data_IF_995314098682
#
_entry.id   IF_995314098682
#
_cell.length_a   1.000
_cell.length_b   1.000
_cell.length_c   1.000
_cell.angle_alpha   90.00
_cell.angle_beta   90.00
_cell.angle_gamma   90.00
#
_symmetry.space_group_name_H-M   'P 1'
#
loop_
_entity.id
_entity.type
_entity.pdbx_description
1 polymer ?
#
# COMPACT_ATOMS: atom_id res chain seq x y z
N UNK A 1 -36.49 11.34 24.78
CA UNK A 1 -36.55 11.58 25.83
C UNK A 1 -35.90 11.83 26.93
N UNK A 2 -35.20 12.19 27.42
CA UNK A 2 -34.37 12.00 28.81
C UNK A 2 -32.98 11.34 28.45
N UNK A 3 -31.98 11.59 29.39
CA UNK A 3 -31.20 12.63 29.77
C UNK A 3 -29.94 12.16 30.18
N UNK A 4 -28.80 12.69 29.89
CA UNK A 4 -27.96 13.40 30.82
C UNK A 4 -26.59 13.33 31.16
N UNK A 5 -25.61 13.81 31.29
CA UNK A 5 -24.61 13.55 32.36
C UNK A 5 -23.50 12.22 32.15
N UNK A 6 -21.92 12.28 31.84
CA UNK A 6 -21.10 13.49 32.56
C UNK A 6 -20.11 13.35 32.28
N UNK A 7 -19.28 14.41 32.18
CA UNK A 7 -17.79 15.06 31.74
C UNK A 7 -17.01 14.21 32.74
N UNK A 8 -15.74 13.84 32.56
CA UNK A 8 -14.88 13.30 33.77
C UNK A 8 -13.53 13.98 32.73
N UNK A 9 -12.86 14.48 33.65
CA UNK A 9 -11.69 15.08 33.33
C UNK A 9 -10.63 13.94 34.25
N UNK A 10 -9.77 13.55 32.76
CA UNK A 10 -8.52 13.32 33.49
C UNK A 10 -6.67 13.76 32.77
N UNK A 11 -6.61 14.65 33.60
CA UNK A 11 -5.64 15.37 33.84
C UNK A 11 -4.35 14.60 34.15
N UNK A 12 -3.76 13.86 33.04
CA UNK A 12 -1.95 12.86 33.68
C UNK A 12 -1.06 13.93 33.05
N UNK A 13 -0.58 14.47 33.70
CA UNK A 13 1.51 14.95 33.78
C UNK A 13 1.71 13.48 34.40
N UNK A 14 2.89 13.70 33.34
CA UNK A 14 4.51 13.08 34.08
C UNK A 14 5.39 13.04 32.75
N UNK A 15 6.34 13.79 33.18
CA UNK A 15 8.26 12.95 32.76
C UNK A 15 8.12 13.81 31.58
N UNK A 16 9.17 14.61 31.42
CA UNK A 16 10.55 14.94 30.88
C UNK A 16 11.45 14.23 30.92
N UNK A 17 12.14 12.97 30.19
CA UNK A 17 12.92 12.40 30.07
C UNK A 17 14.33 13.29 29.29
N UNK A 18 15.10 13.84 29.81
CA UNK A 18 16.50 14.33 29.62
C UNK A 18 17.25 13.29 28.83
N UNK A 19 17.76 12.77 27.89
CA UNK A 19 18.94 11.59 27.33
C UNK A 19 19.97 12.33 26.57
N UNK A 20 21.18 12.69 27.63
CA UNK A 20 22.37 12.32 27.24
C UNK A 20 22.93 12.88 25.67
N UNK A 21 23.50 13.96 25.77
CA UNK A 21 24.57 13.97 24.50
C UNK A 21 25.42 12.62 24.13
N UNK A 22 25.61 12.43 22.68
CA UNK A 22 26.22 11.80 22.46
C UNK A 22 27.64 11.74 21.74
N UNK A 23 28.95 12.01 21.98
CA UNK A 23 29.65 12.46 21.21
C UNK A 23 30.28 12.00 19.88
N UNK A 24 30.71 13.25 18.99
CA UNK A 24 30.45 12.87 17.48
C UNK A 24 31.11 11.74 16.88
N UNK A 25 30.33 11.55 15.67
CA UNK A 25 31.01 10.60 14.58
C UNK A 25 31.23 11.85 13.34
N UNK A 26 32.30 11.70 12.85
CA UNK A 26 33.22 12.52 11.61
C UNK A 26 31.89 12.66 10.36
N UNK A 27 32.28 13.57 9.84
CA UNK A 27 31.59 14.11 8.68
C UNK A 27 30.90 13.04 7.57
N UNK A 28 29.88 13.75 6.91
CA UNK A 28 29.37 12.59 5.72
C UNK A 28 29.89 12.44 4.34
N UNK A 29 29.79 11.34 3.44
CA UNK A 29 30.14 11.32 2.10
C UNK A 29 29.05 12.09 1.87
N UNK A 30 29.08 13.27 0.69
CA UNK A 30 28.13 14.04 -0.09
C UNK A 30 27.28 13.06 -0.82
N UNK A 31 26.34 12.28 -0.47
CA UNK A 31 25.41 11.06 -0.87
C UNK A 31 24.78 12.53 -1.93
N UNK A 32 24.97 12.41 -3.48
CA UNK A 32 23.87 12.68 -3.72
C UNK A 32 22.56 12.81 -3.78
N UNK A 33 21.99 13.93 -3.12
CA UNK A 33 20.13 13.14 -3.38
C UNK A 33 19.59 12.52 -4.35
N UNK A 34 19.13 11.80 -4.03
CA UNK A 34 18.67 10.83 -5.68
C UNK A 34 17.57 12.29 -6.48
N UNK A 35 17.19 12.16 -7.42
CA UNK A 35 16.44 13.46 -8.44
C UNK A 35 14.92 13.48 -7.76
N UNK A 36 14.36 13.91 -7.31
CA UNK A 36 13.30 14.25 -6.52
C UNK A 36 13.23 15.41 -7.11
N UNK A 37 12.11 15.74 -8.13
CA UNK A 37 11.36 16.85 -8.44
C UNK A 37 10.59 17.46 -7.34
N UNK A 38 10.73 18.53 -6.62
CA UNK A 38 10.48 19.34 -5.44
C UNK A 38 9.26 19.59 -5.81
N UNK A 39 8.22 19.56 -5.31
CA UNK A 39 6.83 20.86 -5.32
C UNK A 39 7.66 22.03 -5.59
N UNK A 40 6.30 23.51 -6.23
CA UNK A 40 6.95 24.58 -5.70
C UNK A 40 7.39 25.13 -4.52
N UNK A 41 7.14 24.34 -3.48
CA UNK A 41 7.10 24.95 -2.03
C UNK A 41 8.35 23.97 -1.20
N UNK A 42 9.11 22.98 -2.11
CA UNK A 42 10.91 22.77 -2.07
C UNK A 42 9.84 21.79 -0.80
N UNK A 43 8.91 21.51 -0.25
CA UNK A 43 8.86 19.62 0.08
C UNK A 43 8.93 18.66 -0.39
N UNK A 44 9.87 17.58 0.30
CA UNK A 44 10.06 16.38 -0.29
C UNK A 44 8.80 15.89 0.13
N UNK A 45 7.99 15.32 -1.29
CA UNK A 45 6.48 14.51 -1.38
C UNK A 45 6.91 13.10 -0.75
N UNK A 46 6.81 12.48 -0.12
CA UNK A 46 6.92 10.65 0.30
C UNK A 46 6.38 10.30 -1.06
N UNK A 47 7.39 9.61 -1.64
CA UNK A 47 6.88 8.50 -2.80
C UNK A 47 5.41 7.92 -2.67
N UNK A 48 4.93 8.07 -1.66
CA UNK A 48 3.16 7.38 -1.69
C UNK A 48 2.50 8.84 -1.90
N UNK A 49 2.30 9.58 -2.05
CA UNK A 49 1.64 11.06 -1.61
C UNK A 49 1.70 10.88 -3.71
N UNK A 50 2.68 10.96 -4.33
CA UNK A 50 2.99 11.31 -5.58
C UNK A 50 1.61 10.22 -6.39
N UNK A 51 1.41 9.25 -6.28
CA UNK A 51 0.87 8.40 -6.72
C UNK A 51 -0.66 8.67 -6.83
N UNK A 52 -1.11 9.62 -5.73
CA UNK A 52 -2.39 10.00 -5.40
C UNK A 52 -2.39 11.06 -6.25
N UNK A 53 -1.98 12.13 -6.06
CA UNK A 53 -1.38 13.08 -6.44
C UNK A 53 -1.69 13.33 -8.87
N UNK A 54 -0.90 12.56 -8.88
CA UNK A 54 -1.30 11.37 -10.66
C UNK A 54 -2.48 10.96 -11.02
N UNK A 55 -3.13 9.96 -9.99
CA UNK A 55 -4.03 9.34 -10.13
C UNK A 55 -5.20 10.71 -9.94
N UNK A 56 -4.86 11.72 -9.57
CA UNK A 56 -6.43 12.52 -8.95
C UNK A 56 -6.33 13.44 -9.92
N UNK A 57 -5.34 13.91 -10.41
CA UNK A 57 -5.15 14.33 -11.70
C UNK A 57 -5.80 13.57 -13.05
N UNK A 58 -4.65 12.68 -13.30
CA UNK A 58 -5.21 11.89 -14.57
C UNK A 58 -7.27 11.50 -14.51
N UNK A 59 -7.51 10.91 -13.18
CA UNK A 59 -8.78 10.56 -13.07
C UNK A 59 -9.71 11.85 -12.87
N UNK A 60 -9.19 12.98 -12.21
CA UNK A 60 -10.21 14.41 -12.31
C UNK A 60 -11.04 13.57 -10.77
N UNK A 61 -10.42 13.37 -9.57
CA UNK A 61 -11.50 13.61 -8.25
C UNK A 61 -11.99 14.80 -8.03
N UNK A 62 -12.97 14.58 -8.00
CA UNK A 62 -13.71 15.87 -6.62
C UNK A 62 -13.39 15.83 -5.53
N UNK A 63 -12.84 17.19 -4.98
CA UNK A 63 -12.58 17.30 -3.68
C UNK A 63 -12.84 16.28 -2.19
N UNK A 64 -14.60 15.76 -2.88
CA UNK A 64 -14.99 15.13 -2.13
C UNK A 64 -14.26 13.50 -2.01
N UNK A 65 -14.26 13.15 -3.21
CA UNK A 65 -13.71 11.64 -3.88
C UNK A 65 -12.18 11.81 -2.85
N UNK A 66 -11.51 13.19 -3.18
CA UNK A 66 -9.85 13.10 -3.22
C UNK A 66 -10.26 12.98 -1.22
N UNK A 67 -11.06 13.20 -0.61
CA UNK A 67 -11.02 13.33 0.97
C UNK A 67 -11.25 11.88 1.18
N UNK A 68 -12.22 11.18 0.55
CA UNK A 68 -12.98 9.55 0.86
C UNK A 68 -11.62 9.03 0.66
N UNK A 69 -10.75 8.95 -0.75
CA UNK A 69 -9.96 8.36 -1.01
C UNK A 69 -8.68 8.47 0.12
N UNK A 70 -8.36 9.42 0.80
CA UNK A 70 -7.19 10.10 1.72
C UNK A 70 -7.85 9.30 2.85
N UNK A 71 -8.81 8.88 3.60
CA UNK A 71 -9.25 8.42 4.15
C UNK A 71 -9.00 7.13 4.73
N UNK A 72 -9.74 6.54 3.18
CA UNK A 72 -9.57 4.90 2.88
C UNK A 72 -8.18 4.33 3.13
N UNK A 73 -7.37 4.97 2.50
CA UNK A 73 -5.29 4.75 2.36
C UNK A 73 -4.71 4.70 3.83
N UNK A 74 -5.22 6.00 4.63
CA UNK A 74 -5.09 6.17 6.08
C UNK A 74 -5.32 5.01 7.22
N UNK A 75 -6.44 4.37 6.68
CA UNK A 75 -7.17 3.21 7.21
C UNK A 75 -6.50 2.13 7.18
N UNK A 76 -6.10 1.81 5.97
CA UNK A 76 -4.93 0.75 5.49
C UNK A 76 -3.90 0.97 5.96
N UNK A 77 -2.82 1.89 5.90
CA UNK A 77 -1.76 2.24 6.06
C UNK A 77 -1.57 1.71 7.83
N UNK A 78 -2.68 1.77 8.40
CA UNK A 78 -2.78 1.56 9.94
C UNK A 78 -2.85 0.10 9.97
N UNK A 79 -3.74 -0.52 9.32
CA UNK A 79 -3.78 -2.14 9.34
C UNK A 79 -2.58 -2.78 9.02
N UNK A 80 -2.08 -2.04 7.94
CA UNK A 80 -0.77 -2.87 7.54
C UNK A 80 0.52 -2.71 7.70
N UNK A 81 0.41 -1.41 9.05
CA UNK A 81 1.99 -1.16 9.75
C UNK A 81 2.20 -2.23 10.58
N UNK A 82 1.00 -3.10 11.19
CA UNK A 82 2.02 -3.99 11.92
C UNK A 82 2.15 -5.31 11.54
N UNK A 83 1.35 -6.02 10.23
CA UNK A 83 2.78 -7.15 9.29
C UNK A 83 3.15 -6.65 8.78
N UNK A 84 3.11 -5.74 8.56
CA UNK A 84 4.80 -4.90 7.62
C UNK A 84 6.01 -4.57 8.38
N UNK A 85 5.62 -4.34 9.84
CA UNK A 85 7.08 -4.32 11.09
C UNK A 85 7.21 -5.96 11.30
N UNK A 86 5.95 -6.55 11.25
CA UNK A 86 6.59 -8.01 11.42
C UNK A 86 7.29 -8.74 10.35
N UNK A 87 7.00 -8.54 8.47
CA UNK A 87 7.66 -8.76 7.97
C UNK A 87 9.03 -8.21 7.97
N UNK A 88 9.37 -7.13 8.18
CA UNK A 88 10.52 -6.40 8.26
C UNK A 88 11.67 -7.67 9.03
N UNK A 89 11.37 -7.59 10.52
CA UNK A 89 11.64 -8.79 11.35
C UNK A 89 12.05 -10.10 10.81
N UNK A 90 10.72 -10.68 10.09
CA UNK A 90 11.17 -11.98 9.17
C UNK A 90 12.78 -12.06 8.39
N UNK A 91 12.61 -10.93 7.84
CA UNK A 91 13.76 -11.22 6.64
C UNK A 91 14.91 -10.54 7.42
N UNK A 92 14.91 -9.91 8.76
CA UNK A 92 16.39 -9.82 9.26
C UNK A 92 16.83 -10.94 10.30
N UNK A 93 15.81 -11.51 10.53
CA UNK A 93 16.04 -13.10 10.97
C UNK A 93 16.08 -14.20 9.96
N UNK A 94 15.81 -14.40 8.84
CA UNK A 94 16.00 -15.24 7.89
C UNK A 94 17.68 -14.50 7.18
N UNK A 95 18.16 -13.51 7.19
CA UNK A 95 19.28 -12.98 6.47
C UNK A 95 20.24 -13.41 7.61
N UNK A 96 20.00 -13.02 9.19
CA UNK A 96 20.99 -13.51 10.28
C UNK A 96 20.94 -14.80 9.82
N UNK A 97 20.21 -15.53 9.94
CA UNK A 97 20.70 -17.23 9.92
C UNK A 97 21.40 -17.40 8.85
N UNK A 98 21.52 -17.13 7.78
CA UNK A 98 21.90 -16.95 6.52
C UNK A 98 23.26 -17.11 6.67
N UNK A 99 23.50 -15.60 7.21
CA UNK A 99 24.84 -15.36 7.68
C UNK A 99 25.62 -15.98 8.36
N UNK A 100 24.94 -17.00 9.75
CA UNK A 100 25.64 -17.95 10.70
C UNK A 100 26.26 -18.87 9.77
N UNK A 101 27.48 -19.33 10.26
CA UNK A 101 28.59 -20.71 10.06
C UNK A 101 26.97 -22.18 10.40
N UNK A 102 26.30 -22.04 11.13
CA UNK A 102 25.48 -23.30 11.36
C UNK A 102 23.84 -22.72 10.73
N UNK A 103 23.88 -22.29 9.91
CA UNK A 103 22.17 -22.38 8.79
C UNK A 103 21.62 -23.83 9.05
N UNK A 104 20.45 -23.74 9.18
CA UNK A 104 19.75 -24.71 9.64
C UNK A 104 19.17 -24.40 8.68
N UNK A 105 18.73 -24.98 7.34
CA UNK A 105 17.68 -25.10 5.77
C UNK A 105 16.05 -25.04 6.69
N UNK A 106 16.00 -25.89 7.44
CA UNK A 106 14.82 -26.24 7.94
C UNK A 106 13.60 -25.14 9.03
N UNK A 107 14.90 -24.02 9.68
CA UNK A 107 14.71 -22.93 9.96
C UNK A 107 14.17 -22.32 9.18
N UNK A 108 15.58 -21.43 8.16
CA UNK A 108 15.05 -20.88 7.11
C UNK A 108 13.91 -20.92 6.30
N UNK A 109 13.71 -22.05 5.94
CA UNK A 109 12.42 -22.43 5.34
C UNK A 109 11.09 -22.06 5.84
N UNK A 110 11.37 -22.44 7.46
CA UNK A 110 9.97 -22.07 8.23
C UNK A 110 9.78 -20.33 8.02
N UNK A 111 10.78 -19.73 8.84
CA UNK A 111 10.36 -18.24 8.33
C UNK A 111 10.47 -17.74 6.87
N UNK A 112 10.39 -18.30 6.04
CA UNK A 112 9.61 -18.04 4.87
C UNK A 112 8.95 -17.65 4.27
N UNK A 113 7.79 -19.62 4.99
CA UNK A 113 6.84 -19.77 5.10
C UNK A 113 5.57 -18.76 6.02
N UNK A 114 6.45 -18.09 7.39
CA UNK A 114 5.63 -17.29 7.83
C UNK A 114 5.76 -15.49 7.84
N UNK A 115 7.29 -15.31 6.35
CA UNK A 115 7.26 -14.31 6.25
C UNK A 115 6.00 -14.30 4.88
N UNK A 116 5.45 -15.35 3.90
CA UNK A 116 4.57 -15.61 3.01
C UNK A 116 3.62 -15.01 3.57
N UNK A 117 3.25 -16.02 4.92
CA UNK A 117 2.04 -15.95 5.54
C UNK A 117 1.37 -14.22 6.25
N UNK A 118 2.75 -13.44 6.13
CA UNK A 118 2.74 -12.12 6.90
C UNK A 118 2.28 -11.34 5.33
N UNK A 119 3.24 -11.26 4.65
CA UNK A 119 2.17 -10.71 3.31
C UNK A 119 1.19 -10.90 2.26
N UNK A 120 0.45 -12.09 3.01
CA UNK A 120 -0.90 -12.77 2.15
C UNK A 120 -1.83 -11.34 3.57
N UNK A 121 -1.29 -11.14 5.07
CA UNK A 121 -2.27 -10.44 5.53
C UNK A 121 -1.95 -8.84 5.40
N UNK A 122 -1.17 -8.85 4.91
CA UNK A 122 -0.38 -7.38 4.20
C UNK A 122 -1.92 -6.73 3.01
N UNK A 123 -1.52 -8.14 1.97
CA UNK A 123 -2.66 -8.12 1.22
C UNK A 123 -3.96 -8.31 1.11
N UNK A 124 -4.46 -9.00 2.42
CA UNK A 124 -5.81 -8.96 2.67
C UNK A 124 -6.32 -7.51 3.31
N UNK A 125 -5.26 -7.43 4.40
CA UNK A 125 -5.59 -5.83 4.84
C UNK A 125 -5.72 -4.46 3.64
N UNK A 126 -5.39 -4.78 2.83
CA UNK A 126 -4.85 -3.85 1.31
C UNK A 126 -6.14 -3.59 0.55
N UNK A 127 -6.24 -4.89 0.49
CA UNK A 127 -7.12 -5.30 -0.88
C UNK A 127 -8.41 -4.18 -0.75
N UNK A 128 -9.33 -4.19 -0.09
CA UNK A 128 -10.58 -3.75 0.62
C UNK A 128 -10.66 -2.21 -0.02
N UNK A 129 -9.51 -1.72 0.72
CA UNK A 129 -9.60 0.32 -0.22
C UNK A 129 -9.58 0.10 -1.70
N UNK A 130 -8.95 -0.84 -2.61
CA UNK A 130 -9.54 -0.65 -4.14
C UNK A 130 -10.91 -1.12 -4.33
N UNK A 131 -11.94 -1.93 -4.11
CA UNK A 131 -13.16 -1.76 -4.15
C UNK A 131 -13.58 -0.67 -4.13
N UNK A 132 -13.56 -0.22 -2.10
CA UNK A 132 -14.32 0.99 -1.33
C UNK A 132 -13.53 2.20 -2.64
N UNK A 133 -12.51 1.86 -3.18
CA UNK A 133 -11.62 2.94 -4.22
C UNK A 133 -12.82 3.53 -5.39
N UNK A 134 -13.20 2.09 -6.16
CA UNK A 134 -13.91 2.11 -7.20
C UNK A 134 -15.10 2.43 -6.98
N UNK A 135 -15.94 1.88 -5.40
CA UNK A 135 -17.33 2.24 -5.46
C UNK A 135 -17.68 4.05 -5.41
N UNK A 136 -16.35 4.82 -5.01
CA UNK A 136 -16.69 6.06 -5.11
C UNK A 136 -15.96 7.02 -6.37
N UNK A 137 -15.83 6.21 -7.83
CA UNK A 137 -15.88 6.70 -8.73
C UNK A 137 -17.05 6.22 -9.46
N UNK A 138 -17.26 7.26 -10.16
CA UNK A 138 -18.32 7.76 -11.71
C UNK A 138 -17.58 6.33 -13.23
N UNK A 139 -18.82 6.09 -13.25
CA UNK A 139 -18.45 5.13 -14.61
C UNK A 139 -17.86 5.43 -15.39
N UNK A 140 -17.26 7.18 -16.21
CA UNK A 140 -16.61 7.41 -16.81
C UNK A 140 -15.03 7.80 -16.15
N UNK A 141 -15.22 7.58 -15.07
CA UNK A 141 -13.60 7.26 -13.91
C UNK A 141 -12.95 6.21 -13.72
N UNK A 142 -13.85 5.08 -14.18
CA UNK A 142 -13.33 3.94 -14.10
C UNK A 142 -13.08 3.56 -15.21
N UNK A 143 -13.56 3.78 -16.27
CA UNK A 143 -12.83 3.67 -17.59
C UNK A 143 -11.62 4.26 -17.73
N UNK A 144 -11.01 5.55 -17.45
CA UNK A 144 -9.84 5.90 -17.42
C UNK A 144 -8.87 5.40 -16.91
N UNK A 145 -9.04 4.97 -15.19
CA UNK A 145 -8.68 4.31 -14.77
C UNK A 145 -8.61 2.66 -15.34
N UNK A 146 -8.82 1.84 -15.75
CA UNK A 146 -8.75 1.06 -16.58
C UNK A 146 -7.65 1.12 -18.06
N UNK A 147 -7.64 2.91 -18.86
CA UNK A 147 -6.93 2.81 -19.55
C UNK A 147 -5.72 3.17 -19.18
N UNK A 148 -5.39 3.87 -18.06
CA UNK A 148 -4.66 3.94 -17.35
C UNK A 148 -3.45 2.83 -16.68
N UNK A 149 -4.41 1.92 -16.60
CA UNK A 149 -3.10 0.34 -16.32
C UNK A 149 -3.16 0.01 -17.07
N UNK A 150 -4.04 -0.23 -18.59
CA UNK A 150 -3.26 -1.22 -19.34
C UNK A 150 -2.12 0.02 -20.44
N UNK A 151 -1.44 1.18 -19.83
CA UNK A 151 -0.76 1.75 -20.57
C UNK A 151 0.21 1.62 -19.21
N UNK A 152 0.37 1.42 -17.98
CA UNK A 152 1.07 1.40 -17.03
C UNK A 152 1.73 0.16 -17.08
N UNK A 153 0.72 -1.14 -17.21
CA UNK A 153 1.44 -2.56 -17.37
C UNK A 153 2.51 -3.15 -19.01
N UNK A 154 1.90 -2.24 -19.91
CA UNK A 154 2.57 -2.04 -21.44
C UNK A 154 3.52 -0.97 -20.88
N UNK A 155 3.96 -0.71 -19.86
CA UNK A 155 5.41 0.86 -20.04
C UNK A 155 6.20 -0.11 -19.02
N UNK A 156 5.47 -0.71 -18.03
CA UNK A 156 6.50 -1.44 -17.26
C UNK A 156 7.41 -2.90 -17.65
N UNK A 157 8.88 -2.87 -17.84
CA UNK A 157 9.36 -3.94 -18.45
C UNK A 157 9.52 -4.97 -17.74
N UNK A 158 8.54 -4.66 -16.49
CA UNK A 158 8.44 -6.08 -15.51
C UNK A 158 7.08 -6.21 -14.98
N UNK A 159 6.86 -7.43 -14.82
CA UNK A 159 5.34 -7.11 -13.89
C UNK A 159 5.25 -7.05 -12.46
N UNK A 160 5.23 -5.99 -12.32
CA UNK A 160 5.09 -5.22 -11.09
C UNK A 160 4.70 -6.39 -9.92
N UNK A 161 6.00 -6.32 -8.67
CA UNK A 161 5.40 -7.68 -7.99
C UNK A 161 4.45 -7.34 -7.24
N UNK A 162 3.40 -7.77 -7.06
CA UNK A 162 2.89 -7.71 -6.01
C UNK A 162 1.33 -7.12 -7.44
N UNK A 163 -0.36 -7.60 -6.79
CA UNK A 163 -0.93 -6.73 -7.54
C UNK A 163 -1.06 -5.45 -6.90
N UNK A 164 -1.29 -4.63 -8.34
CA UNK A 164 -1.56 -3.52 -8.70
C UNK A 164 -2.91 -3.76 -7.86
N UNK A 165 -3.95 -3.40 -7.50
CA UNK A 165 -5.34 -3.18 -6.92
C UNK A 165 -6.03 -4.47 -7.73
N UNK A 166 -5.90 -5.37 -7.04
CA UNK A 166 -5.90 -6.54 -8.80
C UNK A 166 -7.79 -6.46 -8.43
N UNK A 167 -8.30 -5.93 -9.12
CA UNK A 167 -9.41 -6.04 -9.90
C UNK A 167 -9.05 -7.15 -10.69
N UNK A 168 -10.56 -8.03 -10.94
CA UNK A 168 -10.32 -8.72 -11.92
C UNK A 168 -10.64 -7.65 -12.89
N UNK A 169 -9.66 -8.01 -13.63
CA UNK A 169 -9.87 -7.38 -15.41
C UNK A 169 -10.85 -8.33 -15.62
N UNK A 170 -11.91 -7.69 -15.75
CA UNK A 170 -13.29 -7.84 -16.59
C UNK A 170 -12.73 -8.44 -17.54
N UNK A 171 -12.67 -9.32 -17.75
CA UNK A 171 -12.48 -10.27 -19.14
C UNK A 171 -13.94 -10.33 -19.59
N UNK A 172 -14.08 -9.46 -20.10
CA UNK A 172 -15.31 -8.86 -21.03
C UNK A 172 -15.12 -10.24 -21.91
N UNK A 173 -15.71 -11.26 -21.20
CA UNK A 173 -15.92 -12.48 -22.66
C UNK A 173 -16.69 -12.68 -23.26
N UNK A 174 -16.46 -11.35 -24.29
CA UNK A 174 -17.08 -11.75 -25.62
C UNK A 174 -16.49 -13.11 -26.31
N UNK A 175 -17.17 -13.98 -25.71
CA UNK A 175 -17.33 -15.25 -26.39
C UNK A 175 -18.79 -15.17 -26.67
N UNK A 176 -19.48 -15.19 -27.99
CA UNK A 176 -20.39 -14.55 -28.75
C UNK A 176 -20.93 -16.39 -28.23
N UNK A 177 -22.22 -16.24 -27.62
CA UNK A 177 -23.31 -17.88 -27.65
C UNK A 177 -23.22 -18.17 -29.21
N UNK A 178 -22.55 -19.22 -28.78
CA UNK A 178 -22.40 -20.63 -30.32
C UNK A 178 -24.18 -20.64 -30.19
N UNK A 179 -24.89 -19.87 -31.13
CA UNK A 179 -26.03 -20.32 -31.27
C UNK A 179 -25.89 -22.17 -32.13
N UNK A 180 -26.50 -23.18 -30.88
CA UNK A 180 -26.36 -24.24 -31.43
C UNK A 180 -27.87 -24.30 -32.22
N UNK A 181 -27.38 -24.34 -33.13
CA UNK A 181 -28.41 -24.72 -34.38
C UNK A 181 -28.25 -25.93 -34.32
N UNK A 182 -29.55 -26.68 -34.39
CA UNK A 182 -29.69 -27.86 -34.09
C UNK A 182 -29.55 -28.62 -35.60
N UNK A 183 -29.25 -29.93 -35.14
CA UNK A 183 -29.42 -31.34 -35.96
C UNK A 183 -30.18 -32.37 -35.26
N UNK A 184 -31.18 -31.96 -35.70
CA UNK A 184 -32.44 -33.11 -35.58
C UNK A 184 -31.82 -33.88 -37.70
N UNK A 185 -31.27 -35.34 -37.02
CA UNK A 185 -31.91 -36.26 -38.13
C UNK A 185 -31.58 -37.64 -37.00
#
# INVERSE_FOLDING_TARGET
MNKTVATLFALSLFTASSASAQPGFAEPFPMLPPPGMMTSNGTLIPPHDRIVEVLTKVLGLTTKQQAAWKSLRAGAEKRVESPLTELKNLHQQIRAKLESDTADPADIGQLMIDAYATEKQIYAAANPVDDSFLAILTDAQRTKLDIFREIVEATLPFPLPGPWPSFPVFTRDHRPPHETKGESQ
#
